data_IF_208028510243
#
_entry.id   IF_208028510243
#
_cell.length_a   1.000
_cell.length_b   1.000
_cell.length_c   1.000
_cell.angle_alpha   90.00
_cell.angle_beta   90.00
_cell.angle_gamma   90.00
#
_symmetry.space_group_name_H-M   'P 1'
#
loop_
_entity.id
_entity.type
_entity.pdbx_description
1 polymer ?
#
# COMPACT_ATOMS: atom_id res chain seq x y z
N UNK A 1 -2.05 6.54 -7.83
CA UNK A 1 -3.00 7.40 -8.97
C UNK A 1 -2.99 8.44 -9.28
N UNK A 2 -2.51 9.25 -10.83
CA UNK A 2 -2.61 10.54 -11.34
C UNK A 2 -3.99 10.92 -11.49
N UNK A 3 -3.78 12.29 -11.81
CA UNK A 3 -4.51 13.24 -12.58
C UNK A 3 -4.46 14.19 -13.89
N UNK A 4 -5.11 14.69 -14.66
CA UNK A 4 -4.55 15.97 -15.09
C UNK A 4 -5.19 17.00 -14.41
N UNK A 5 -5.73 17.33 -13.17
CA UNK A 5 -6.32 18.29 -12.70
C UNK A 5 -4.96 18.86 -12.10
N UNK A 6 -4.76 20.12 -12.06
CA UNK A 6 -3.63 20.57 -11.05
C UNK A 6 -4.23 21.45 -9.81
N UNK A 7 -3.34 21.81 -8.95
CA UNK A 7 -3.81 22.13 -7.27
C UNK A 7 -5.20 23.40 -7.88
N UNK A 8 -5.20 24.29 -8.67
CA UNK A 8 -5.69 25.28 -8.83
C UNK A 8 -7.40 24.66 -9.44
N UNK A 9 -7.42 23.92 -9.84
CA UNK A 9 -8.64 23.06 -10.25
C UNK A 9 -9.61 22.29 -9.18
N UNK A 10 -9.13 21.84 -8.03
CA UNK A 10 -9.44 21.45 -6.72
C UNK A 10 -9.50 22.55 -5.60
N UNK A 11 -8.48 23.61 -5.54
CA UNK A 11 -8.48 24.45 -4.51
C UNK A 11 -9.71 24.63 -3.69
N UNK A 12 -10.75 24.72 -4.18
CA UNK A 12 -12.04 25.62 -3.66
C UNK A 12 -13.11 23.90 -3.37
N UNK A 13 -12.88 22.87 -3.92
CA UNK A 13 -13.16 21.28 -3.67
C UNK A 13 -12.90 20.42 -2.37
N UNK A 14 -11.54 20.62 -2.31
CA UNK A 14 -10.70 19.64 -1.63
C UNK A 14 -11.56 18.97 -0.31
N UNK A 15 -12.35 20.02 0.81
CA UNK A 15 -13.18 19.36 1.45
C UNK A 15 -14.30 18.93 1.23
N UNK A 16 -14.41 19.36 -0.11
CA UNK A 16 -16.13 17.87 -0.85
C UNK A 16 -15.76 16.73 -1.40
N UNK A 17 -14.63 17.10 -2.12
CA UNK A 17 -13.70 15.47 -2.45
C UNK A 17 -13.89 14.62 -1.34
N UNK A 18 -13.05 15.28 -0.10
CA UNK A 18 -12.63 13.93 1.05
C UNK A 18 -13.99 14.50 1.74
N UNK A 19 -14.89 14.87 2.10
CA UNK A 19 -16.25 14.58 2.38
C UNK A 19 -17.04 13.15 1.76
N UNK A 20 -17.01 13.59 0.49
CA UNK A 20 -17.68 12.91 -0.49
C UNK A 20 -16.92 11.23 -0.80
N UNK A 21 -15.51 11.44 -1.15
CA UNK A 21 -14.82 10.31 -0.46
C UNK A 21 -14.47 9.20 0.39
N UNK A 22 -15.33 10.01 1.67
CA UNK A 22 -15.27 9.50 3.39
C UNK A 22 -16.51 8.55 3.31
N UNK A 23 -17.67 9.34 2.71
CA UNK A 23 -19.04 8.87 2.97
C UNK A 23 -18.96 7.35 1.50
N UNK A 24 -18.22 7.44 0.54
CA UNK A 24 -18.38 6.56 -0.45
C UNK A 24 -17.33 5.31 -0.31
N UNK A 25 -16.15 5.45 0.79
CA UNK A 25 -14.95 4.74 0.95
C UNK A 25 -15.09 4.47 2.48
N UNK A 26 -15.39 3.50 3.07
CA UNK A 26 -15.75 3.05 4.11
C UNK A 26 -14.72 2.92 4.77
N UNK A 27 -14.29 3.35 5.81
CA UNK A 27 -13.10 3.76 7.15
C UNK A 27 -13.51 3.28 8.36
N UNK A 28 -12.36 3.09 9.02
CA UNK A 28 -12.89 2.72 10.35
C UNK A 28 -12.43 0.60 10.85
N UNK A 29 -12.08 0.92 12.34
CA UNK A 29 -12.11 -0.14 12.63
C UNK A 29 -13.80 -1.14 12.58
N UNK A 30 -14.18 -2.36 11.77
CA UNK A 30 -14.97 -2.65 11.59
C UNK A 30 -16.54 -2.31 11.10
N UNK A 31 -15.70 -1.45 10.33
CA UNK A 31 -16.42 -0.64 8.96
C UNK A 31 -16.55 -1.74 7.93
N UNK A 32 -17.91 -1.29 7.11
CA UNK A 32 -18.18 -2.22 5.86
C UNK A 32 -19.17 -1.79 5.14
N UNK A 33 -19.37 -2.00 3.56
CA UNK A 33 -19.97 -1.56 2.55
C UNK A 33 -21.66 -2.20 2.91
N UNK A 34 -22.64 -2.09 2.72
CA UNK A 34 -24.05 -2.52 3.00
C UNK A 34 -24.67 -3.29 1.72
N UNK A 35 -23.84 -2.69 0.33
CA UNK A 35 -24.04 -3.27 -0.42
C UNK A 35 -23.25 -4.09 -0.85
N UNK A 36 -22.23 -4.09 -0.66
CA UNK A 36 -21.40 -5.52 -0.53
C UNK A 36 -21.11 -6.53 0.10
N UNK A 37 -21.31 -7.91 0.08
CA UNK A 37 -21.75 -9.04 0.79
C UNK A 37 -20.69 -10.45 -0.18
N UNK A 38 -20.12 -10.39 -0.23
CA UNK A 38 -19.69 -11.49 -0.62
C UNK A 38 -19.98 -12.93 0.00
N UNK A 39 -20.39 -13.84 -0.47
CA UNK A 39 -20.32 -15.45 0.19
C UNK A 39 -18.98 -15.63 0.30
N UNK A 40 -18.94 -16.70 0.55
CA UNK A 40 -17.28 -17.61 0.97
C UNK A 40 -16.59 -17.87 -0.38
N UNK A 41 -17.66 -18.55 -0.87
CA UNK A 41 -16.97 -18.93 -2.32
C UNK A 41 -16.44 -17.17 -3.38
N UNK A 42 -17.18 -16.53 -3.82
CA UNK A 42 -17.23 -15.13 -4.05
C UNK A 42 -15.55 -14.58 -3.22
N UNK A 43 -15.68 -14.54 -1.76
CA UNK A 43 -13.91 -14.67 -0.75
C UNK A 43 -12.77 -15.31 -1.54
N UNK A 44 -13.25 -16.85 -1.75
CA UNK A 44 -12.17 -17.74 -2.54
C UNK A 44 -12.21 -17.46 -3.89
N UNK A 45 -12.82 -16.78 -4.86
CA UNK A 45 -12.64 -16.30 -6.11
C UNK A 45 -11.39 -14.77 -6.34
N UNK A 46 -11.49 -13.62 -5.18
CA UNK A 46 -10.96 -13.14 -4.39
C UNK A 46 -9.31 -13.66 -4.20
N UNK A 47 -9.68 -15.11 -3.51
CA UNK A 47 -8.15 -14.55 -3.28
C UNK A 47 -7.06 -15.25 -4.26
N UNK A 48 -7.62 -16.00 -5.19
CA UNK A 48 -7.19 -16.77 -5.89
C UNK A 48 -6.86 -15.54 -7.28
N UNK A 49 -7.44 -14.72 -7.80
CA UNK A 49 -7.60 -13.74 -8.76
C UNK A 49 -7.15 -12.77 -8.36
N UNK A 50 -7.06 -11.93 -7.02
CA UNK A 50 -6.53 -10.84 -7.02
C UNK A 50 -7.52 -8.84 -7.30
N UNK A 51 -6.79 -8.54 -7.61
CA UNK A 51 -7.05 -7.66 -8.70
C UNK A 51 -7.85 -7.60 -9.75
N UNK A 52 -7.53 -8.68 -10.61
CA UNK A 52 -8.39 -9.35 -11.65
C UNK A 52 -9.85 -9.55 -11.39
N UNK A 53 -10.33 -10.44 -10.06
CA UNK A 53 -11.18 -10.32 -9.46
C UNK A 53 -12.51 -9.04 -9.83
N UNK A 54 -11.42 -8.04 -8.94
CA UNK A 54 -12.02 -6.43 -8.91
C UNK A 54 -12.46 -5.99 -10.36
N UNK A 55 -11.58 -6.06 -11.31
CA UNK A 55 -12.12 -6.01 -12.57
C UNK A 55 -12.51 -6.52 -13.53
N UNK A 56 -12.86 -7.94 -13.20
CA UNK A 56 -13.71 -8.88 -13.63
C UNK A 56 -15.59 -8.43 -13.69
N UNK A 57 -15.27 -8.10 -12.08
CA UNK A 57 -16.61 -7.72 -11.46
C UNK A 57 -17.01 -6.08 -11.81
N UNK A 58 -16.04 -5.02 -12.60
CA UNK A 58 -16.22 -3.72 -12.82
C UNK A 58 -15.84 -3.10 -12.25
N UNK A 59 -15.20 -3.04 -11.54
CA UNK A 59 -14.09 -1.91 -10.33
C UNK A 59 -13.05 -1.79 -11.46
N UNK A 60 -12.89 -1.16 -12.35
CA UNK A 60 -11.68 0.13 -12.46
C UNK A 60 -11.59 -1.02 -13.99
N UNK A 61 -10.08 -1.47 -14.62
CA UNK A 61 -9.62 -1.49 -15.61
C UNK A 61 -8.33 -2.46 -16.02
N UNK A 62 -8.30 -3.13 -17.34
CA UNK A 62 -7.55 -3.80 -17.35
C UNK A 62 -6.07 -3.59 -17.24
N UNK A 63 -6.11 -1.64 -17.54
CA UNK A 63 -4.58 -1.15 -17.34
C UNK A 63 -4.20 -0.58 -16.04
N UNK A 64 -5.39 -0.89 -15.15
CA UNK A 64 -4.92 -0.97 -13.90
C UNK A 64 -3.30 -2.17 -13.62
N UNK A 65 -4.35 -3.19 -13.98
CA UNK A 65 -3.48 -4.51 -13.94
C UNK A 65 -2.01 -4.71 -14.05
N UNK A 66 -1.82 -3.92 -14.99
CA UNK A 66 -0.46 -3.76 -15.69
C UNK A 66 0.37 -3.15 -14.83
N UNK A 67 0.05 -1.64 -14.13
CA UNK A 67 0.83 -0.76 -13.29
C UNK A 67 0.44 -1.63 -11.86
N UNK A 68 -0.02 -2.16 -11.43
CA UNK A 68 0.11 -3.33 -10.32
C UNK A 68 0.95 -4.26 -10.23
N UNK A 69 2.01 -4.45 -9.04
CA UNK A 69 2.93 -5.27 -8.62
C UNK A 69 2.35 -6.45 -8.63
N UNK A 70 3.12 -7.14 -9.83
CA UNK A 70 2.60 -8.86 -10.44
C UNK A 70 1.59 -8.90 -10.71
N UNK A 71 0.84 -8.06 -11.15
CA UNK A 71 -0.14 -7.76 -12.02
C UNK A 71 -1.35 -7.88 -10.74
N UNK A 72 -1.37 -7.88 -9.79
CA UNK A 72 -2.30 -7.53 -8.59
C UNK A 72 -2.56 -8.90 -8.21
N UNK A 73 -2.12 -10.05 -9.03
CA UNK A 73 -2.18 -11.04 -8.21
C UNK A 73 -0.85 -11.90 -8.34
N UNK A 74 -0.66 -12.97 -7.33
CA UNK A 74 0.27 -13.74 -6.81
C UNK A 74 -0.53 -15.38 -7.18
N UNK A 75 -0.39 -16.23 -8.14
CA UNK A 75 -0.48 -17.44 -8.75
C UNK A 75 -0.62 -18.23 -7.76
N UNK A 76 0.10 -18.48 -6.36
CA UNK A 76 0.52 -19.68 -5.74
C UNK A 76 -0.76 -19.62 -4.73
N UNK A 77 -2.05 -18.54 -4.83
CA UNK A 77 -2.74 -18.59 -3.32
C UNK A 77 -3.54 -19.85 -3.70
N UNK A 78 -3.52 -20.67 -2.44
CA UNK A 78 -4.60 -21.71 -2.21
C UNK A 78 -5.38 -21.06 -0.78
N UNK A 79 -6.96 -20.92 -1.65
CA UNK A 79 -7.70 -20.89 -0.61
C UNK A 79 -8.34 -21.77 0.55
N UNK A 80 -7.96 -23.00 0.52
CA UNK A 80 -7.95 -24.16 1.29
C UNK A 80 -6.70 -23.97 2.83
N UNK A 81 -5.89 -23.27 2.30
CA UNK A 81 -4.85 -22.99 3.07
C UNK A 81 -5.07 -21.69 4.42
N UNK A 82 -6.32 -20.91 4.40
CA UNK A 82 -7.08 -20.05 4.92
C UNK A 82 -7.72 -20.32 5.79
N UNK A 83 -7.78 -19.96 7.25
CA UNK A 83 -8.67 -20.45 8.03
C UNK A 83 -10.77 -20.02 7.94
N UNK A 84 -11.18 -20.37 8.47
CA UNK A 84 -12.71 -19.83 8.48
C UNK A 84 -12.77 -18.40 9.58
N UNK A 85 -12.17 -18.67 10.42
CA UNK A 85 -11.60 -17.46 11.09
C UNK A 85 -11.24 -15.89 10.23
N UNK A 86 -10.68 -15.96 9.75
CA UNK A 86 -9.95 -15.42 8.10
C UNK A 86 -10.65 -14.67 7.31
N UNK A 87 -11.60 -15.98 7.12
CA UNK A 87 -12.78 -15.58 5.80
C UNK A 87 -13.61 -14.82 6.44
N UNK A 88 -13.93 -15.19 8.04
CA UNK A 88 -15.14 -14.61 8.99
C UNK A 88 -14.59 -13.07 8.76
N UNK A 89 -13.56 -12.77 9.44
CA UNK A 89 -12.76 -11.61 9.42
C UNK A 89 -12.85 -10.51 8.46
N UNK A 90 -12.40 -11.51 6.87
CA UNK A 90 -11.97 -10.77 6.03
C UNK A 90 -13.54 -10.14 4.99
N UNK A 91 -14.67 -11.09 5.60
CA UNK A 91 -16.04 -10.98 4.60
C UNK A 91 -16.57 -9.61 4.47
N UNK A 92 -16.52 -8.75 5.70
CA UNK A 92 -16.93 -7.60 5.42
C UNK A 92 -16.58 -6.55 5.61
N UNK A 93 -14.96 -6.95 5.36
CA UNK A 93 -14.18 -5.33 5.23
C UNK A 93 -13.36 -5.28 3.70
N UNK A 94 -13.93 -5.98 2.76
CA UNK A 94 -13.31 -5.73 1.30
C UNK A 94 -13.39 -4.27 0.66
N UNK A 95 -12.93 -3.47 0.06
CA UNK A 95 -13.04 -2.03 -0.12
C UNK A 95 -13.24 -1.12 1.36
N UNK A 96 -12.42 -1.53 2.01
CA UNK A 96 -12.71 -0.55 3.05
C UNK A 96 -10.84 -0.10 3.17
N UNK A 97 -10.95 0.98 3.66
CA UNK A 97 -9.56 2.04 3.79
C UNK A 97 -8.67 1.22 5.52
N UNK A 98 -9.33 0.84 6.45
CA UNK A 98 -9.52 0.21 7.63
C UNK A 98 -8.96 1.00 8.80
N UNK A 99 -7.70 0.83 9.51
CA UNK A 99 -7.54 2.08 10.60
C UNK A 99 -6.13 2.01 10.51
N UNK A 100 -5.55 2.59 11.88
CA UNK A 100 -3.98 2.98 11.72
C UNK A 100 -3.58 3.67 10.62
N UNK A 101 -2.56 3.59 10.07
CA UNK A 101 -1.52 4.54 9.18
C UNK A 101 -2.24 4.15 7.72
N UNK A 102 -3.38 3.57 7.46
CA UNK A 102 -4.07 3.73 6.21
C UNK A 102 -5.21 4.69 6.07
N UNK A 103 -4.86 5.03 4.55
CA UNK A 103 -5.76 6.03 4.41
C UNK A 103 -6.27 6.21 2.68
N UNK A 104 -6.86 7.03 2.29
CA UNK A 104 -6.75 7.76 0.65
C UNK A 104 -6.01 9.18 1.69
N UNK A 105 -5.29 9.89 0.30
CA UNK A 105 -5.06 11.22 0.43
C UNK A 105 -4.85 11.39 -0.72
N UNK A 106 -5.25 12.73 -0.93
CA UNK A 106 -5.84 13.76 -1.79
C UNK A 106 -3.75 14.72 -1.71
N UNK A 107 -3.09 14.85 -3.02
CA UNK A 107 -2.17 15.55 -2.86
C UNK A 107 -1.35 16.43 -3.94
N UNK A 108 -0.71 16.84 -4.14
CA UNK A 108 -0.23 18.23 -5.13
C UNK A 108 1.33 16.93 -5.43
N UNK A 109 1.74 16.53 -6.49
CA UNK A 109 3.33 17.21 -7.13
C UNK A 109 3.84 18.54 -6.82
N UNK A 110 4.67 18.38 -5.61
CA UNK A 110 5.45 19.90 -5.68
C UNK A 110 6.37 20.20 -5.55
N UNK A 111 7.24 19.14 -6.30
CA UNK A 111 8.68 19.30 -6.74
C UNK A 111 8.78 17.72 -7.41
N UNK A 112 9.41 18.34 -8.82
CA UNK A 112 10.40 17.20 -9.13
C UNK A 112 12.06 17.19 -9.00
N UNK A 113 12.25 15.88 -9.12
CA UNK A 113 13.83 15.90 -8.78
C UNK A 113 14.39 15.06 -10.39
N UNK A 114 13.34 13.77 -10.58
CA UNK A 114 13.86 13.68 -11.89
C UNK A 114 12.78 13.76 -12.99
N UNK A 115 13.21 14.48 -14.36
CA UNK A 115 11.98 14.44 -15.19
C UNK A 115 11.95 13.93 -16.11
N UNK A 116 13.28 12.77 -16.13
CA UNK A 116 12.90 11.68 -17.35
C UNK A 116 12.14 10.58 -16.53
N UNK A 117 12.50 10.68 -15.47
CA UNK A 117 11.29 9.09 -15.00
C UNK A 117 10.07 10.21 -14.16
N UNK A 118 10.04 11.03 -14.01
CA UNK A 118 8.63 11.56 -13.69
C UNK A 118 8.15 12.15 -14.83
N UNK A 119 8.33 11.82 -16.82
CA UNK A 119 7.58 11.56 -17.42
C UNK A 119 7.12 10.37 -17.71
N UNK A 120 8.27 9.62 -17.84
CA UNK A 120 7.34 8.20 -17.58
C UNK A 120 6.24 8.09 -16.94
N UNK A 121 6.73 8.40 -15.50
CA UNK A 121 5.55 8.03 -14.99
C UNK A 121 4.57 9.09 -14.89
N UNK A 122 4.25 9.53 -15.93
CA UNK A 122 3.34 10.80 -15.85
C UNK A 122 3.15 11.86 -14.84
N UNK A 123 4.37 12.20 -14.26
CA UNK A 123 4.06 12.49 -13.18
C UNK A 123 4.31 14.42 -13.35
N UNK A 124 4.05 15.60 -13.47
CA UNK A 124 4.29 16.81 -13.42
C UNK A 124 3.84 17.89 -12.39
N UNK A 125 4.91 18.72 -12.07
CA UNK A 125 4.73 19.66 -11.15
C UNK A 125 3.20 20.38 -10.74
N UNK A 126 2.69 20.52 -9.97
CA UNK A 126 1.53 20.75 -9.04
C UNK A 126 0.13 19.90 -9.85
N UNK A 127 0.42 18.67 -10.02
CA UNK A 127 -0.45 17.79 -10.68
C UNK A 127 -1.25 17.26 -9.33
N UNK A 128 -2.67 16.77 -9.10
CA UNK A 128 -3.00 16.08 -8.57
C UNK A 128 -3.01 15.20 -8.63
N UNK A 129 -2.67 14.23 -7.17
CA UNK A 129 -2.35 13.01 -7.08
C UNK A 129 -3.36 12.47 -5.99
N UNK A 130 -3.52 10.43 -6.26
CA UNK A 130 -4.55 10.52 -4.71
C UNK A 130 -3.55 9.11 -4.57
N UNK A 131 -3.20 8.76 -3.12
CA UNK A 131 -2.60 7.53 -2.95
C UNK A 131 -3.69 7.17 -1.77
N UNK A 132 -3.76 5.98 -2.04
CA UNK A 132 -4.47 5.06 -1.28
C UNK A 132 -3.26 3.95 -0.74
N UNK A 133 -3.38 3.71 0.92
CA UNK A 133 -2.78 3.10 1.55
C UNK A 133 -3.80 1.68 2.55
N UNK A 134 -3.92 0.72 2.39
CA UNK A 134 -4.40 0.01 2.97
C UNK A 134 -3.86 -1.54 2.75
N UNK A 135 -4.25 -2.51 3.09
CA UNK A 135 -3.73 -3.78 2.90
C UNK A 135 -4.98 -4.89 2.98
N UNK A 136 -4.88 -6.04 3.24
CA UNK A 136 -5.67 -7.47 3.29
C UNK A 136 -6.02 -7.33 4.67
N UNK A 137 -7.17 -6.05 5.60
CA UNK A 137 -7.68 -6.10 6.20
C UNK A 137 -7.94 -7.11 7.28
N UNK A 138 -8.29 -7.25 7.92
CA UNK A 138 -8.44 -8.56 9.42
C UNK A 138 -8.19 -9.69 8.46
N UNK A 139 -8.44 -10.21 7.63
CA UNK A 139 -7.98 -11.35 6.49
C UNK A 139 -6.68 -11.72 7.10
N UNK A 140 -6.40 -10.81 6.39
CA UNK A 140 -4.21 -10.71 6.62
C UNK A 140 -3.83 -11.28 8.12
N UNK A 141 -4.36 -10.07 9.02
CA UNK A 141 -3.85 -10.39 10.16
C UNK A 141 -4.23 -11.79 10.49
N UNK A 142 -5.21 -12.14 10.13
CA UNK A 142 -5.65 -13.73 10.73
C UNK A 142 -4.89 -14.48 10.75
N UNK A 143 -4.56 -14.76 9.17
CA UNK A 143 -3.75 -15.70 8.45
C UNK A 143 -2.15 -15.51 9.36
N UNK A 144 -1.75 -14.26 9.38
CA UNK A 144 -0.33 -14.31 10.09
C UNK A 144 -0.91 -14.68 11.88
N UNK A 145 -1.53 -14.70 12.23
CA UNK A 145 -1.86 -15.05 13.74
C UNK A 145 -2.17 -16.45 13.86
N UNK A 146 -2.95 -17.24 12.81
CA UNK A 146 -2.70 -18.81 12.59
C UNK A 146 -1.42 -19.26 12.39
N UNK A 147 -1.01 -18.38 11.15
CA UNK A 147 0.37 -19.21 10.58
C UNK A 147 1.66 -18.79 12.01
N UNK A 148 1.82 -18.22 12.84
CA UNK A 148 2.66 -18.10 13.79
C UNK A 148 2.19 -19.00 14.90
N UNK A 149 1.25 -19.26 14.89
CA UNK A 149 0.72 -20.80 16.14
C UNK A 149 1.76 -22.10 14.94
N UNK A 150 1.14 -22.13 13.92
CA UNK A 150 1.77 -22.86 13.29
C UNK A 150 3.31 -23.18 13.46
N UNK A 151 4.19 -21.74 12.90
CA UNK A 151 5.35 -22.05 13.04
C UNK A 151 5.98 -22.16 13.86
N UNK A 152 5.42 -21.63 15.29
CA UNK A 152 5.94 -21.67 16.37
C UNK A 152 6.19 -24.03 16.50
N UNK A 153 5.35 -24.52 16.06
CA UNK A 153 6.06 -26.17 16.07
C UNK A 153 6.39 -26.37 14.99
N UNK A 154 6.38 -26.01 14.18
CA UNK A 154 7.32 -26.25 12.99
C UNK A 154 8.66 -25.98 13.45
N UNK A 155 8.99 -24.62 13.98
CA UNK A 155 10.71 -24.26 14.12
C UNK A 155 10.64 -25.67 15.48
N UNK A 156 9.79 -25.97 16.51
CA UNK A 156 10.90 -27.16 17.24
C UNK A 156 10.79 -28.85 16.59
N UNK A 157 10.24 -28.75 15.81
CA UNK A 157 9.88 -30.66 15.12
C UNK A 157 11.14 -30.08 13.78
N UNK A 158 11.54 -28.79 13.51
CA UNK A 158 12.92 -29.25 12.50
C UNK A 158 14.12 -28.83 13.27
N UNK A 159 13.95 -28.40 14.21
CA UNK A 159 15.21 -28.56 15.44
C UNK A 159 15.49 -27.04 15.03
N UNK A 160 14.83 -26.05 14.52
CA UNK A 160 15.44 -24.21 14.52
C UNK A 160 15.55 -24.04 15.80
N UNK A 161 17.00 -23.57 16.28
CA UNK A 161 17.08 -22.31 17.02
C UNK A 161 16.42 -21.42 17.01
N UNK A 162 15.48 -20.64 17.74
CA UNK A 162 15.25 -19.14 17.86
C UNK A 162 15.45 -18.74 18.72
N UNK A 163 16.02 -17.10 18.50
CA UNK A 163 16.59 -16.32 19.69
C UNK A 163 15.59 -15.62 19.89
N UNK A 164 14.36 -15.51 19.60
CA UNK A 164 13.33 -14.92 19.67
C UNK A 164 12.19 -15.82 19.68
N UNK A 165 11.18 -15.87 20.67
CA UNK A 165 9.99 -16.75 19.96
C UNK A 165 9.40 -15.99 19.16
N UNK A 166 9.06 -14.86 18.92
CA UNK A 166 8.84 -14.04 17.60
C UNK A 166 9.51 -13.86 16.24
N UNK A 167 10.50 -14.79 16.09
CA UNK A 167 11.05 -15.20 15.16
C UNK A 167 10.79 -16.79 14.77
N UNK A 168 9.59 -17.13 15.04
CA UNK A 168 9.11 -18.68 14.58
C UNK A 168 9.26 -18.81 13.32
N UNK A 169 9.55 -19.36 12.98
CA UNK A 169 9.25 -19.84 11.48
C UNK A 169 9.84 -21.41 11.11
N UNK A 170 9.57 -22.13 9.76
CA UNK A 170 9.65 -23.05 9.30
C UNK A 170 10.45 -22.75 7.99
N UNK A 171 11.35 -24.17 7.23
CA UNK A 171 11.77 -24.21 5.94
C UNK A 171 10.86 -23.78 5.04
N UNK A 172 11.10 -22.84 3.87
CA UNK A 172 10.43 -22.65 2.80
C UNK A 172 9.74 -23.75 2.35
N UNK A 173 10.65 -24.72 2.32
CA UNK A 173 10.05 -25.58 1.19
C UNK A 173 9.06 -26.85 2.31
N UNK A 174 8.87 -26.67 3.27
CA UNK A 174 7.92 -27.55 4.12
C UNK A 174 6.52 -27.34 3.69
N UNK A 175 6.17 -28.24 4.45
CA UNK A 175 4.89 -28.45 4.78
C UNK A 175 4.08 -27.05 5.10
N UNK A 176 4.55 -26.52 6.35
CA UNK A 176 4.36 -25.82 6.99
C UNK A 176 4.58 -24.41 5.83
N UNK A 177 5.47 -23.92 5.89
CA UNK A 177 5.95 -22.85 4.81
C UNK A 177 5.41 -23.16 3.65
N UNK A 178 5.24 -23.86 2.59
CA UNK A 178 4.62 -24.22 1.42
C UNK A 178 2.87 -23.37 2.18
N UNK A 179 2.42 -23.89 2.60
CA UNK A 179 0.48 -23.57 3.37
C UNK A 179 0.94 -22.30 3.28
N UNK A 180 1.49 -21.29 3.99
CA UNK A 180 2.07 -20.56 4.81
C UNK A 180 1.89 -19.05 3.61
N UNK A 181 3.44 -19.34 2.13
CA UNK A 181 3.17 -18.69 1.80
C UNK A 181 2.09 -18.31 0.42
N UNK A 182 1.56 -19.69 0.29
CA UNK A 182 0.25 -19.91 -0.79
C UNK A 182 -1.29 -18.65 0.56
N UNK A 183 -1.26 -19.02 2.12
CA UNK A 183 -2.28 -18.28 2.52
C UNK A 183 -2.04 -17.01 2.52
N UNK A 184 -0.30 -16.54 2.77
CA UNK A 184 -0.06 -14.88 1.95
C UNK A 184 -0.49 -14.55 0.91
N UNK A 185 0.16 -15.45 0.04
CA UNK A 185 -0.52 -15.01 -1.44
C UNK A 185 -2.13 -14.68 -1.73
N UNK A 186 -2.78 -15.72 -1.10
CA UNK A 186 -4.56 -15.02 -0.63
C UNK A 186 -4.46 -13.63 0.32
N UNK A 187 -3.68 -13.72 0.77
CA UNK A 187 -4.00 -12.18 1.48
C UNK A 187 -3.46 -10.82 1.00
N UNK A 188 -2.39 -11.57 -0.14
CA UNK A 188 -2.12 -9.98 -0.88
C UNK A 188 -2.99 -10.12 -2.04
N UNK A 189 -3.50 -10.76 -2.87
CA UNK A 189 -4.36 -11.01 -3.55
C UNK A 189 -5.81 -10.31 -2.92
N UNK A 190 -6.18 -10.54 -1.84
CA UNK A 190 -7.24 -9.47 -1.16
C UNK A 190 -6.76 -8.21 -1.10
N UNK A 191 -5.57 -7.91 -0.82
CA UNK A 191 -5.17 -6.62 -0.77
C UNK A 191 -5.24 -5.67 -2.04
N UNK A 192 -4.73 -6.42 -3.22
CA UNK A 192 -4.80 -6.11 -4.26
C UNK A 192 -6.44 -5.67 -5.03
N UNK A 193 -7.24 -6.43 -4.35
CA UNK A 193 -8.76 -6.40 -5.00
C UNK A 193 -9.18 -4.91 -4.13
N UNK A 194 -8.84 -5.20 -2.54
CA UNK A 194 -9.04 -4.06 -2.05
C UNK A 194 -8.46 -2.88 -2.15
N UNK A 195 -7.45 -2.62 -2.98
CA UNK A 195 -6.97 -0.74 -3.68
C UNK A 195 -7.92 -1.14 -4.85
N UNK A 196 -7.76 -1.84 -5.81
CA UNK A 196 -8.65 -1.59 -6.91
C UNK A 196 -9.90 -1.18 -6.74
N UNK A 197 -10.43 -1.84 -5.82
CA UNK A 197 -12.32 -1.00 -5.37
C UNK A 197 -11.79 0.08 -5.22
N UNK A 198 -11.00 0.25 -4.02
CA UNK A 198 -10.84 1.91 -3.52
C UNK A 198 -10.92 2.94 -4.61
N UNK A 199 -9.80 2.28 -5.41
CA UNK A 199 -9.40 3.49 -6.51
C UNK A 199 -10.80 3.78 -7.85
N UNK A 200 -11.56 2.24 -7.80
CA UNK A 200 -12.65 2.58 -8.92
C UNK A 200 -13.69 3.27 -8.16
N UNK A 201 -13.56 3.51 -6.51
CA UNK A 201 -14.82 4.68 -6.25
C UNK A 201 -14.16 5.91 -5.90
N UNK A 202 -12.90 5.98 -6.09
CA UNK A 202 -12.36 7.30 -5.88
C UNK A 202 -12.41 8.04 -7.26
N UNK A 203 -12.30 6.79 -8.41
CA UNK A 203 -12.83 7.41 -9.94
C UNK A 203 -14.15 7.86 -9.37
N UNK A 204 -14.93 7.41 -9.16
CA UNK A 204 -16.77 7.35 -9.06
C UNK A 204 -16.71 8.61 -8.61
N UNK A 205 -16.57 9.23 -7.43
CA UNK A 205 -16.25 10.50 -6.85
C UNK A 205 -15.56 11.36 -7.23
N UNK A 206 -14.99 11.30 -8.02
CA UNK A 206 -13.91 12.70 -8.70
C UNK A 206 -15.61 12.99 -10.14
N UNK A 207 -15.88 11.86 -10.81
CA UNK A 207 -16.51 11.79 -12.02
C UNK A 207 -18.23 12.61 -11.16
N UNK A 208 -18.66 12.31 -10.23
CA UNK A 208 -19.98 13.06 -9.79
C UNK A 208 -19.29 14.70 -9.24
N UNK A 209 -18.15 14.94 -8.61
CA UNK A 209 -17.91 15.90 -8.57
C UNK A 209 -17.45 16.87 -9.84
N UNK A 210 -16.73 16.63 -10.77
CA UNK A 210 -16.32 17.61 -11.99
C UNK A 210 -17.54 17.23 -13.16
N UNK A 211 -18.25 16.06 -12.95
CA UNK A 211 -19.57 16.08 -13.79
C UNK A 211 -19.00 15.92 -15.23
N UNK A 212 -18.22 14.93 -15.46
CA UNK A 212 -17.04 14.57 -16.17
C UNK A 212 -16.53 13.22 -15.85
N UNK A 213 -16.47 12.02 -17.01
CA UNK A 213 -16.02 10.67 -17.09
C UNK A 213 -14.76 10.80 -16.81
N UNK A 214 -14.32 9.46 -15.68
CA UNK A 214 -12.54 9.55 -15.08
C UNK A 214 -11.50 9.58 -16.29
N UNK A 215 -11.86 9.12 -17.58
CA UNK A 215 -10.84 9.16 -18.60
C UNK A 215 -10.44 10.73 -18.84
N UNK A 216 -11.20 11.74 -18.78
CA UNK A 216 -11.21 13.14 -19.13
C UNK A 216 -10.16 13.58 -17.89
N UNK A 217 -10.47 13.37 -16.59
CA UNK A 217 -9.95 13.53 -15.61
C UNK A 217 -8.42 12.72 -15.53
N UNK A 218 -7.87 12.26 -16.30
CA UNK A 218 -6.82 11.08 -16.40
C UNK A 218 -6.78 10.66 -15.14
N UNK A 219 -7.87 10.01 -14.45
CA UNK A 219 -7.34 9.43 -13.37
C UNK A 219 -7.04 7.80 -13.20
N UNK A 220 -5.77 7.43 -13.89
CA UNK A 220 -4.65 6.80 -14.03
C UNK A 220 -3.94 5.92 -12.91
N UNK A 221 -3.57 4.91 -12.67
CA UNK A 221 -3.07 4.22 -11.70
C UNK A 221 -1.31 4.33 -12.13
N UNK A 222 -0.81 5.02 -11.26
CA UNK A 222 1.01 5.16 -11.60
C UNK A 222 1.48 4.26 -11.17
N UNK A 223 1.32 3.59 -10.17
CA UNK A 223 1.79 2.30 -9.40
C UNK A 223 0.89 1.38 -8.10
N UNK A 224 0.93 0.65 -8.75
CA UNK A 224 0.68 0.02 -6.98
C UNK A 224 1.61 -0.91 -6.29
N UNK A 225 2.13 -0.86 -5.12
CA UNK A 225 3.34 -2.03 -4.70
C UNK A 225 2.99 -2.42 -3.00
N UNK A 226 3.57 -3.23 -2.93
CA UNK A 226 3.35 -4.07 -1.77
C UNK A 226 4.60 -3.84 -0.78
N UNK A 227 4.15 -4.06 0.49
CA UNK A 227 5.23 -3.58 1.44
C UNK A 227 5.52 -4.66 2.55
N UNK A 228 4.75 -5.26 2.92
CA UNK A 228 4.72 -6.69 4.02
C UNK A 228 4.28 -7.38 3.18
N UNK A 229 5.58 -8.45 2.41
CA UNK A 229 5.01 -9.33 1.09
C UNK A 229 6.16 -10.09 1.57
N UNK A 230 6.47 -11.38 1.10
CA UNK A 230 7.64 -12.51 0.98
C UNK A 230 7.16 -12.85 -0.36
N UNK A 231 8.39 -12.88 -1.16
CA UNK A 231 8.44 -13.35 -2.48
C UNK A 231 9.64 -14.34 -2.93
N UNK A 232 9.33 -15.13 -3.86
CA UNK A 232 10.41 -15.91 -4.12
C UNK A 232 11.08 -15.43 -5.56
N UNK A 233 12.14 -14.98 -5.46
CA UNK A 233 12.94 -13.86 -6.87
C UNK A 233 14.19 -14.35 -6.51
N UNK A 234 14.64 -14.21 -7.89
CA UNK A 234 15.92 -14.65 -8.46
C UNK A 234 17.16 -13.28 -7.91
N UNK A 235 18.46 -13.48 -7.75
CA UNK A 235 18.80 -12.90 -7.05
C UNK A 235 20.66 -13.15 -7.38
N UNK A 236 21.46 -12.62 -7.43
CA UNK A 236 23.03 -12.99 -6.98
C UNK A 236 23.45 -12.92 -5.65
N UNK A 237 24.12 -14.07 -4.91
CA UNK A 237 24.54 -14.41 -3.69
C UNK A 237 25.72 -14.68 -3.64
N UNK A 238 26.16 -14.25 -2.89
CA UNK A 238 28.29 -14.36 -3.01
C UNK A 238 28.54 -14.87 -4.42
N UNK A 239 27.83 -14.06 -5.02
CA UNK A 239 28.80 -14.02 -6.96
C UNK A 239 27.81 -15.25 -7.59
N UNK A 240 26.86 -16.06 -7.26
CA UNK A 240 26.14 -17.00 -7.53
C UNK A 240 24.12 -16.54 -7.75
N UNK A 241 24.29 -17.37 -8.77
CA UNK A 241 22.85 -17.28 -8.97
C UNK A 241 21.79 -17.87 -7.85
N UNK A 242 21.07 -16.93 -7.25
CA UNK A 242 19.97 -17.88 -6.10
C UNK A 242 18.99 -17.23 -6.38
N UNK A 243 17.79 -18.79 -6.23
CA UNK A 243 16.80 -18.83 -5.43
C UNK A 243 16.32 -18.44 -3.70
N UNK A 244 16.08 -17.30 -3.89
CA UNK A 244 15.67 -16.46 -2.18
C UNK A 244 14.49 -16.03 -1.44
N UNK A 245 13.98 -16.57 -0.78
CA UNK A 245 12.68 -15.91 -0.04
C UNK A 245 12.77 -14.22 0.50
N UNK A 246 12.45 -13.60 -0.59
CA UNK A 246 12.98 -12.30 0.14
C UNK A 246 11.65 -11.66 0.90
N UNK A 247 12.06 -11.47 2.21
CA UNK A 247 10.95 -10.99 3.30
C UNK A 247 10.93 -9.65 3.37
N UNK A 248 9.74 -8.92 2.95
CA UNK A 248 9.62 -7.45 2.93
C UNK A 248 8.62 -7.05 4.18
N UNK A 249 9.23 -6.07 5.28
CA UNK A 249 8.16 -6.09 6.48
C UNK A 249 8.28 -4.73 6.70
N UNK A 250 7.73 -3.35 6.27
CA UNK A 250 7.71 -2.27 5.88
C UNK A 250 9.12 -1.74 5.36
N UNK A 251 9.08 -2.65 4.07
CA UNK A 251 10.38 -2.16 2.97
C UNK A 251 9.33 -2.60 1.39
N UNK A 252 10.04 -1.94 0.40
CA UNK A 252 9.74 -2.15 -0.80
C UNK A 252 10.15 -2.38 -1.92
N UNK A 253 9.62 -3.29 -2.80
CA UNK A 253 10.38 -3.88 -4.33
C UNK A 253 11.04 -2.38 -4.68
N UNK A 254 12.34 -2.46 -5.76
CA UNK A 254 12.86 -1.54 -6.11
C UNK A 254 13.66 -2.06 -7.17
N UNK A 255 12.76 -2.29 -8.16
CA UNK A 255 13.50 -3.16 -9.55
C UNK A 255 14.15 -1.90 -10.40
N UNK A 256 14.81 -2.46 -11.02
CA UNK A 256 16.20 -1.69 -11.51
C UNK A 256 15.22 -1.24 -13.22
N UNK A 257 15.33 -0.23 -13.67
CA UNK A 257 15.52 -0.09 -15.27
C UNK A 257 15.96 -1.82 -15.66
N UNK A 258 15.25 -1.85 -16.92
CA UNK A 258 15.58 -2.87 -17.66
C UNK A 258 14.66 -4.47 -17.01
N UNK A 259 14.71 -4.25 -16.14
CA UNK A 259 14.41 -5.75 -15.02
C UNK A 259 12.86 -5.82 -15.74
N UNK A 260 12.50 -7.61 -16.23
CA UNK A 260 11.61 -8.08 -16.88
C UNK A 260 10.24 -7.87 -16.49
N UNK A 261 9.80 -7.79 -15.00
CA UNK A 261 8.77 -7.69 -14.16
C UNK A 261 8.80 -6.23 -13.44
N UNK A 262 9.39 -5.36 -14.46
CA UNK A 262 8.77 -3.65 -14.51
C UNK A 262 8.11 -3.58 -15.80
N UNK A 263 6.72 -2.88 -15.38
CA UNK A 263 5.63 -2.58 -16.32
C UNK A 263 6.67 -2.28 -17.94
N UNK A 264 5.56 -2.18 -19.10
CA UNK A 264 6.49 -1.71 -20.32
C UNK A 264 6.47 -0.36 -20.13
N UNK A 265 6.04 0.53 -20.13
CA UNK A 265 6.49 2.00 -19.76
C UNK A 265 7.16 2.33 -18.87
N UNK A 266 7.53 1.05 -17.89
CA UNK A 266 8.45 2.08 -17.04
C UNK A 266 10.21 1.29 -17.09
N UNK A 267 9.87 0.35 -18.01
CA UNK A 267 11.33 -0.60 -17.91
C UNK A 267 12.61 0.21 -18.46
N UNK A 268 12.12 1.10 -19.31
CA UNK A 268 13.23 2.30 -19.82
C UNK A 268 14.32 2.83 -18.37
N UNK A 269 13.34 3.15 -17.07
CA UNK A 269 13.60 4.25 -16.27
C UNK A 269 13.65 3.36 -15.14
N UNK A 270 12.77 2.09 -14.30
CA UNK A 270 12.82 1.63 -13.64
C UNK A 270 11.64 1.41 -12.92
N UNK A 271 11.44 0.61 -11.89
CA UNK A 271 10.22 0.72 -10.69
C UNK A 271 9.70 1.84 -10.59
N UNK A 272 8.70 1.96 -10.27
CA UNK A 272 8.06 3.04 -9.52
C UNK A 272 8.29 2.68 -8.22
N UNK A 273 8.64 3.26 -7.11
CA UNK A 273 8.67 3.29 -5.74
C UNK A 273 7.57 4.01 -4.85
N UNK A 274 6.62 3.85 -4.21
CA UNK A 274 5.89 4.39 -3.33
C UNK A 274 5.95 4.09 -2.18
N UNK A 275 6.54 6.19 -1.02
CA UNK A 275 6.84 6.22 0.08
C UNK A 275 5.42 7.09 0.70
N UNK A 276 4.02 6.79 1.11
CA UNK A 276 3.50 7.00 1.78
C UNK A 276 4.51 7.90 3.06
N UNK A 277 3.69 9.10 3.12
CA UNK A 277 4.39 10.11 4.23
C UNK A 277 3.40 9.57 5.54
N UNK A 278 3.34 10.65 6.66
CA UNK A 278 2.10 10.59 7.58
C UNK A 278 1.55 11.53 7.48
N UNK A 279 0.06 11.68 8.37
CA UNK A 279 -0.83 13.10 8.32
C UNK A 279 -0.39 14.14 8.14
N UNK A 280 -0.23 14.69 7.15
CA UNK A 280 0.39 16.10 6.91
C UNK A 280 1.67 16.38 6.69
N UNK A 281 2.06 15.57 6.70
CA UNK A 281 3.49 15.31 6.36
C UNK A 281 3.77 14.99 4.16
N UNK A 282 5.03 15.34 3.51
CA UNK A 282 4.80 15.32 2.40
C UNK A 282 5.09 13.35 2.51
N UNK A 283 4.64 12.50 0.97
CA UNK A 283 4.77 11.64 0.40
C UNK A 283 6.14 12.00 -0.51
N UNK A 284 6.47 10.60 -1.16
CA UNK A 284 7.38 10.40 -2.29
C UNK A 284 7.02 9.30 -3.11
N UNK A 285 7.17 9.50 -4.19
CA UNK A 285 8.10 8.95 -5.41
C UNK A 285 9.22 8.63 -5.99
N UNK A 286 10.00 7.47 -5.99
CA UNK A 286 11.10 7.31 -5.79
C UNK A 286 11.13 6.12 -7.72
N UNK A 287 12.38 5.35 -7.94
CA UNK A 287 12.53 5.06 -8.78
C UNK A 287 13.60 3.87 -8.35
N UNK A 288 13.45 2.48 -8.29
CA UNK A 288 14.38 1.12 -8.51
C UNK A 288 15.34 1.88 -9.34
N UNK A 289 16.48 0.98 -8.41
CA UNK A 289 17.82 0.92 -9.35
C UNK A 289 18.84 -0.45 -9.01
N UNK A 290 19.99 -0.42 -9.69
CA UNK A 290 20.82 -1.40 -10.05
C UNK A 290 21.33 -1.63 -8.86
N UNK A 291 21.52 -0.96 -7.67
CA UNK A 291 22.27 -1.23 -6.86
C UNK A 291 21.62 -1.94 -5.64
N UNK A 292 20.39 -1.30 -5.84
CA UNK A 292 19.07 -2.39 -4.91
C UNK A 292 18.84 -3.84 -5.08
N UNK A 293 18.97 -3.98 -6.42
CA UNK A 293 19.61 -5.41 -7.02
C UNK A 293 20.77 -6.02 -6.06
N UNK A 294 22.05 -5.03 -6.27
CA UNK A 294 23.25 -5.67 -5.90
C UNK A 294 23.22 -5.92 -4.07
N UNK A 295 22.41 -4.86 -3.49
CA UNK A 295 23.09 -4.67 -1.86
C UNK A 295 21.90 -5.03 -0.96
N UNK A 296 20.52 -5.30 -1.59
CA UNK A 296 19.37 -5.13 -1.07
C UNK A 296 18.16 -6.12 -1.54
N UNK A 297 18.82 -6.78 -2.39
CA UNK A 297 17.77 -7.79 -2.88
C UNK A 297 16.66 -7.20 -3.87
N UNK A 298 16.58 -6.26 -4.45
CA UNK A 298 15.85 -5.22 -5.19
C UNK A 298 14.82 -4.06 -3.70
N UNK A 299 14.94 -3.85 -2.87
CA UNK A 299 14.27 -3.46 -1.61
C UNK A 299 15.03 -1.97 -1.37
N UNK A 300 14.13 -1.49 -0.90
CA UNK A 300 14.39 0.04 -0.23
C UNK A 300 13.12 0.28 0.78
N UNK A 301 13.66 1.56 1.07
CA UNK A 301 12.32 1.66 2.24
C UNK A 301 10.58 1.56 1.99
N UNK A 302 9.99 1.79 2.79
CA UNK A 302 8.47 2.28 2.88
C UNK A 302 7.68 3.51 3.52
N UNK A 303 8.40 4.08 4.49
CA UNK A 303 7.70 5.18 5.04
C UNK A 303 8.87 5.58 6.23
N UNK A 304 8.61 6.77 6.72
CA UNK A 304 9.36 7.29 7.85
C UNK A 304 9.06 6.60 9.33
N UNK A 305 8.17 5.28 9.42
CA UNK A 305 8.25 4.42 10.56
C UNK A 305 7.91 5.02 11.82
N UNK A 306 6.99 4.11 12.61
CA UNK A 306 6.81 5.07 14.00
C UNK A 306 7.79 5.04 15.30
N UNK A 307 8.21 5.95 15.67
CA UNK A 307 8.87 6.38 16.79
C UNK A 307 8.21 6.50 17.99
N UNK A 308 6.49 6.69 18.25
CA UNK A 308 5.81 6.26 19.32
C UNK A 308 4.95 4.86 19.24
N UNK A 309 4.83 4.98 20.91
CA UNK A 309 3.11 3.59 20.03
C UNK A 309 1.93 4.42 20.30
N UNK A 310 1.06 3.79 20.02
CA UNK A 310 -0.33 4.20 19.58
C UNK A 310 -0.87 5.35 20.90
N UNK A 311 -0.46 4.03 22.22
CA UNK A 311 -0.64 4.67 23.49
C UNK A 311 -0.09 6.02 23.85
N UNK A 312 1.64 6.24 23.23
CA UNK A 312 2.26 7.61 23.81
C UNK A 312 1.80 8.37 22.41
N UNK A 313 0.92 8.26 21.63
CA UNK A 313 0.67 9.32 21.05
C UNK A 313 0.06 9.94 21.57
N UNK A 314 -1.58 8.98 22.08
CA UNK A 314 -2.70 9.57 22.65
C UNK A 314 -2.36 10.35 23.77
N UNK A 315 -1.47 9.77 24.59
CA UNK A 315 -1.45 10.71 25.49
C UNK A 315 -0.60 12.13 25.45
N UNK A 316 0.08 11.93 24.53
CA UNK A 316 0.83 13.17 23.67
C UNK A 316 0.20 14.34 23.43
N UNK A 317 -1.22 13.94 22.59
CA UNK A 317 -1.76 14.40 22.00
C UNK A 317 -3.06 15.37 22.58
N UNK A 318 -3.18 14.78 24.22
CA UNK A 318 -4.42 14.66 25.41
C UNK A 318 -4.31 16.55 24.96
N UNK A 319 -5.54 17.21 25.22
CA UNK A 319 -6.43 18.20 25.18
C UNK A 319 -5.85 19.15 23.64
N UNK A 320 -5.20 18.96 22.75
CA UNK A 320 -5.07 18.92 21.07
C UNK A 320 -5.78 19.40 20.27
N UNK A 321 -6.11 20.05 19.57
CA UNK A 321 -6.86 19.83 18.32
C UNK A 321 -5.98 19.52 17.23
N UNK A 322 -5.91 18.36 16.70
CA UNK A 322 -5.30 18.06 15.73
C UNK A 322 -5.87 18.17 14.72
N UNK A 323 -7.00 18.39 14.17
CA UNK A 323 -7.98 18.97 13.09
C UNK A 323 -6.99 20.26 12.56
N UNK A 324 -7.34 21.24 13.65
CA UNK A 324 -6.94 22.88 13.54
C UNK A 324 -5.71 22.53 13.11
N UNK A 325 -4.63 22.06 13.48
CA UNK A 325 -3.72 22.00 13.35
C UNK A 325 -3.36 21.58 12.09
N UNK A 326 -4.10 20.69 11.69
CA UNK A 326 -4.06 19.74 9.99
C UNK A 326 -4.48 21.54 9.10
N UNK A 327 -5.57 21.97 9.34
CA UNK A 327 -6.40 23.22 8.48
C UNK A 327 -5.25 24.33 8.75
N UNK A 328 -4.65 24.61 9.49
CA UNK A 328 -3.65 25.52 10.04
C UNK A 328 -2.11 25.20 9.01
N UNK A 329 -2.36 23.72 8.70
CA UNK A 329 -1.16 23.03 7.52
C UNK A 329 -1.92 23.62 6.05
N UNK A 330 -2.92 23.45 6.10
CA UNK A 330 -4.05 23.21 5.26
C UNK A 330 -4.26 22.23 4.01
N UNK A 331 -4.21 21.29 5.23
CA UNK A 331 -4.60 20.12 4.86
C UNK A 331 -6.16 19.69 5.81
N UNK A 332 -7.21 19.25 4.80
CA UNK A 332 -8.31 19.14 5.48
C UNK A 332 -8.10 17.35 5.65
N UNK A 333 -8.87 16.76 7.11
CA UNK A 333 -9.01 15.67 7.02
C UNK A 333 -9.96 15.06 7.80
N UNK A 334 -10.45 14.25 7.28
CA UNK A 334 -11.56 13.09 7.90
C UNK A 334 -11.11 12.21 8.76
N UNK A 335 -11.37 11.28 9.64
CA UNK A 335 -11.12 10.18 10.60
C UNK A 335 -12.21 9.52 11.16
N UNK A 336 -12.58 8.32 11.83
CA UNK A 336 -13.37 7.98 12.19
C UNK A 336 -13.90 7.98 13.28
N UNK A 337 -12.51 8.51 13.90
CA UNK A 337 -12.81 9.05 15.66
C UNK A 337 -11.43 10.19 15.83
N UNK A 338 -11.86 11.07 16.85
CA UNK A 338 -10.56 11.91 17.42
C UNK A 338 -9.55 10.97 17.63
N UNK A 339 -9.29 9.71 18.22
CA UNK A 339 -8.56 9.17 19.00
C UNK A 339 -7.54 8.40 17.67
N UNK A 340 -8.56 8.13 16.51
CA UNK A 340 -7.71 7.65 15.33
C UNK A 340 -6.47 9.34 15.09
N UNK A 341 -7.39 9.79 14.30
CA UNK A 341 -6.17 11.44 14.41
C UNK A 341 -5.11 11.34 14.96
N UNK A 342 -5.24 11.35 16.84
CA UNK A 342 -4.38 11.48 17.59
C UNK A 342 -3.03 10.13 17.41
N UNK A 343 -3.65 8.77 17.41
CA UNK A 343 -2.76 8.06 17.39
C UNK A 343 -1.53 8.23 15.81
N UNK A 344 -1.93 9.15 15.11
CA UNK A 344 -1.64 9.04 13.52
C UNK A 344 -0.93 10.79 13.42
N UNK A 345 -0.49 10.93 14.42
CA UNK A 345 0.17 12.38 14.48
C UNK A 345 1.47 12.15 14.20
N UNK A 346 1.92 13.42 13.29
CA UNK A 346 2.93 13.42 12.34
C UNK A 346 4.59 13.14 13.48
N UNK A 347 4.69 13.73 14.42
CA UNK A 347 5.36 13.65 15.73
C UNK A 347 5.62 12.11 16.11
N UNK A 348 4.31 11.25 15.62
CA UNK A 348 4.60 9.49 16.20
C UNK A 348 5.71 8.75 15.69
N UNK A 349 6.06 9.48 14.11
CA UNK A 349 6.89 9.20 13.02
C UNK A 349 7.89 9.54 13.01
N UNK A 350 9.18 9.40 12.16
CA UNK A 350 10.40 10.21 11.67
C UNK A 350 10.08 11.02 10.54
N UNK A 351 10.91 11.67 10.57
CA UNK A 351 10.94 12.66 9.46
C UNK A 351 10.78 11.83 7.82
N UNK A 352 9.71 11.19 7.40
CA UNK A 352 10.20 10.41 5.84
C UNK A 352 10.81 11.43 4.86
N UNK A 353 11.24 12.80 4.91
CA UNK A 353 12.11 13.56 4.01
C UNK A 353 13.44 12.59 4.08
N UNK A 354 13.81 12.82 5.55
CA UNK A 354 15.31 12.00 6.06
C UNK A 354 15.31 10.84 5.62
N UNK A 355 14.53 10.10 5.68
CA UNK A 355 14.46 8.51 5.50
C UNK A 355 14.20 8.08 3.90
N UNK A 356 14.15 9.32 2.90
CA UNK A 356 14.18 9.21 1.60
C UNK A 356 15.45 9.94 1.05
N UNK A 357 15.58 10.65 1.78
CA UNK A 357 17.31 11.16 0.79
C UNK A 357 18.34 10.11 1.69
N UNK A 358 18.24 9.02 3.04
CA UNK A 358 19.53 8.19 3.15
C UNK A 358 19.07 7.11 1.75
N UNK A 359 17.93 6.83 1.52
CA UNK A 359 18.23 5.24 0.81
C UNK A 359 18.25 6.10 -1.20
N UNK A 360 18.31 7.28 -1.11
CA UNK A 360 18.39 8.09 -2.29
C UNK A 360 19.70 8.31 -2.39
N UNK A 361 20.55 8.92 -1.31
CA UNK A 361 22.31 9.00 -1.18
C UNK A 361 23.28 7.49 -1.44
N UNK A 362 22.07 6.61 -0.55
CA UNK A 362 23.00 5.12 -0.48
C UNK A 362 22.57 4.92 -1.95
N UNK A 363 22.13 5.48 -2.72
CA UNK A 363 21.86 4.79 -4.54
C UNK A 363 21.06 3.55 -4.45
N UNK A 364 19.98 3.11 -3.49
CA UNK A 364 19.15 1.93 -3.53
C UNK A 364 17.83 2.61 -4.48
N UNK A 365 17.63 4.16 -4.04
CA UNK A 365 16.06 4.22 -4.85
C UNK A 365 16.47 5.81 -5.68
N UNK A 366 15.93 6.37 -6.32
CA UNK A 366 16.23 7.70 -6.95
C UNK A 366 15.10 8.62 -6.75
N UNK A 367 15.08 9.62 -6.01
CA UNK A 367 14.05 10.52 -5.85
C UNK A 367 13.16 11.44 -6.97
N UNK A 368 12.19 10.87 -7.40
CA UNK A 368 11.36 11.12 -8.51
C UNK A 368 10.72 12.32 -8.38
N UNK A 369 9.91 12.60 -7.21
CA UNK A 369 8.69 13.81 -7.17
C UNK A 369 8.34 13.67 -5.34
N UNK A 370 8.28 15.10 -5.02
CA UNK A 370 7.71 15.47 -3.45
C UNK A 370 6.35 15.61 -4.18
N UNK A 371 5.84 14.94 -3.41
CA UNK A 371 3.92 15.08 -2.94
C UNK A 371 3.85 15.54 -1.47
N UNK A 372 3.19 16.58 -1.82
CA UNK A 372 2.11 17.24 -0.31
C UNK A 372 0.70 16.99 -0.03
N UNK A 373 0.42 16.50 0.57
CA UNK A 373 -1.05 16.70 1.20
C UNK A 373 -1.97 18.07 1.43
N UNK A 374 -3.23 17.78 0.72
CA UNK A 374 -4.41 18.64 0.73
C UNK A 374 -5.78 17.97 1.22
N UNK A 375 -5.47 16.85 1.45
CA UNK A 375 -6.57 16.39 2.12
C UNK A 375 -6.34 14.66 2.81
N UNK A 376 -7.14 14.37 3.26
CA UNK A 376 -6.86 13.07 3.79
C UNK A 376 -8.03 12.29 4.43
N UNK A 377 -8.40 11.27 4.32
CA UNK A 377 -9.30 10.11 4.72
C UNK A 377 -8.28 9.04 5.65
N UNK A 378 -8.61 9.37 6.69
CA UNK A 378 -7.94 8.26 7.88
C UNK A 378 -8.90 7.22 8.49
N UNK A 379 -8.53 5.74 8.25
CA UNK A 379 -8.91 4.99 8.98
C UNK A 379 -9.11 4.78 10.34
#
# INVERSE_FOLDING_TARGET
MRSVLSAGDIRNKIKDIIDRLYLNIPSGVGSHRKDLKLSRNELQKVLVKGAEWAVENGYGSEEDLRFTEDGGRLDSAEPNNVSDKAYERGRDQLGTVGSGNHFVEIGVVKEIYDSHAAQAFGLFENQVTIMIHTGSRGLGYQICDDYIREMMKASAKYGISLPDRQLCCAPVRSIEGKRYLSAMAGAANYAFANRQMIMHWVRETFEDIFRTGGHKLGLSLVYDVCHNIAKIEKHTVDNKDATVCVHRKGATRAFPAGHPAVPEGYRNVGQPVLIPGDMGRASYVLCGTKRAMEETFGSTCHGAGRVMSRSKALKAAKGRSIHKEMEAKGVYVRAASRETLAEETPEAYKDVSQVVHVVHNAGISTLVAKIVPLGSIKG
#
